data_IF_692706689261
#
_entry.id   IF_692706689261
#
_cell.length_a   1.000
_cell.length_b   1.000
_cell.length_c   1.000
_cell.angle_alpha   90.00
_cell.angle_beta   90.00
_cell.angle_gamma   90.00
#
_symmetry.space_group_name_H-M   'P 1'
#
loop_
_entity.id
_entity.type
_entity.pdbx_description
1 polymer ?
#
# COMPACT_ATOMS: atom_id res chain seq x y z
N UNK A 1 -16.71 11.29 -16.01
CA UNK A 1 -15.44 11.20 -16.79
C UNK A 1 -14.01 10.53 -16.11
N UNK A 2 -14.64 8.71 -15.48
CA UNK A 2 -13.24 8.66 -15.12
C UNK A 2 -12.07 8.37 -15.85
N UNK A 3 -11.29 8.94 -15.51
CA UNK A 3 -9.35 9.33 -16.51
C UNK A 3 -9.39 7.22 -16.39
N UNK A 4 -9.01 7.14 -17.78
CA UNK A 4 -8.85 5.44 -17.49
C UNK A 4 -7.02 5.30 -16.82
N UNK A 5 -6.90 5.54 -15.69
CA UNK A 5 -6.07 4.58 -15.08
C UNK A 5 -4.78 3.90 -15.76
N UNK A 6 -3.72 4.35 -15.56
CA UNK A 6 -2.83 3.02 -16.56
C UNK A 6 -2.49 2.17 -15.47
N UNK A 7 -2.48 1.23 -15.73
CA UNK A 7 -2.53 -0.43 -15.25
C UNK A 7 -1.41 -0.75 -15.21
N UNK A 8 -0.24 -0.99 -14.24
CA UNK A 8 -1.30 -1.69 -12.68
C UNK A 8 -0.96 -0.75 -11.52
N UNK A 9 -1.90 -0.71 -11.43
CA UNK A 9 -2.23 0.09 -9.95
C UNK A 9 -1.47 -0.22 -8.66
N UNK A 10 -0.71 0.39 -7.72
CA UNK A 10 -0.08 0.18 -7.08
C UNK A 10 -0.80 0.59 -5.47
N UNK A 11 -1.21 -0.02 -4.89
CA UNK A 11 -1.89 0.08 -3.39
C UNK A 11 -0.94 -0.56 -2.49
N UNK A 12 -0.64 0.90 -1.68
CA UNK A 12 0.28 1.04 -0.15
C UNK A 12 -0.88 0.78 0.73
N UNK A 13 -0.71 0.17 1.53
CA UNK A 13 -1.59 -0.32 2.90
C UNK A 13 -0.61 -0.98 3.97
N UNK A 14 -1.16 -0.84 5.15
CA UNK A 14 -0.88 -0.60 6.31
C UNK A 14 -1.21 -2.33 6.98
N UNK A 15 -0.15 -3.21 6.74
CA UNK A 15 -0.35 -4.48 7.41
C UNK A 15 -0.24 -5.05 9.00
N UNK A 16 -0.60 -3.92 9.72
CA UNK A 16 -0.68 -3.98 10.89
C UNK A 16 -1.33 -3.68 11.81
N UNK A 17 -2.13 -2.88 10.31
CA UNK A 17 -3.88 -2.80 10.33
C UNK A 17 -4.54 -3.60 10.06
N UNK A 18 -5.55 -4.77 11.00
CA UNK A 18 -5.87 -5.88 10.74
C UNK A 18 -7.11 -5.79 9.82
N UNK A 19 -7.75 -4.31 9.62
CA UNK A 19 -8.99 -4.24 8.67
C UNK A 19 -7.96 -3.80 7.47
N UNK A 20 -7.89 -2.82 6.73
CA UNK A 20 -6.77 -2.96 6.14
C UNK A 20 -6.20 -4.12 5.38
N UNK A 21 -5.39 -4.81 6.16
CA UNK A 21 -4.98 -6.24 5.85
C UNK A 21 -6.09 -7.26 5.09
N UNK A 22 -7.20 -7.35 6.11
CA UNK A 22 -8.35 -8.14 5.63
C UNK A 22 -8.86 -7.73 3.63
N UNK A 23 -8.50 -6.19 3.96
CA UNK A 23 -9.50 -5.38 2.96
C UNK A 23 -8.24 -6.04 1.46
N UNK A 24 -7.01 -5.86 1.82
CA UNK A 24 -6.39 -6.37 0.48
C UNK A 24 -6.27 -7.84 0.03
N UNK A 25 -6.46 -8.92 1.53
CA UNK A 25 -6.17 -10.36 1.18
C UNK A 25 -8.21 -10.52 0.18
N UNK A 26 -9.54 -9.64 0.28
CA UNK A 26 -10.45 -9.72 -0.47
C UNK A 26 -9.93 -8.88 -1.77
N UNK A 27 -9.53 -7.94 -1.82
CA UNK A 27 -9.12 -7.42 -3.61
C UNK A 27 -8.40 -8.03 -4.19
N UNK A 28 -7.30 -8.94 -3.52
CA UNK A 28 -6.46 -9.75 -4.19
C UNK A 28 -6.93 -11.14 -4.76
N UNK A 29 -7.64 -11.53 -4.09
CA UNK A 29 -8.83 -12.53 -4.56
C UNK A 29 -9.40 -11.95 -5.70
N UNK A 30 -9.87 -10.94 -6.07
CA UNK A 30 -10.42 -10.21 -7.21
C UNK A 30 -9.61 -9.73 -8.15
N UNK A 31 -8.39 -9.36 -7.87
CA UNK A 31 -7.96 -8.50 -8.72
C UNK A 31 -7.77 -9.55 -10.18
N UNK A 32 -8.16 -9.51 -11.55
CA UNK A 32 -7.79 -9.93 -12.67
C UNK A 32 -6.98 -9.42 -13.25
N UNK A 33 -6.07 -9.92 -14.18
CA UNK A 33 -5.24 -9.84 -14.75
C UNK A 33 -3.36 -8.78 -14.10
N UNK A 34 -3.34 -9.08 -13.23
CA UNK A 34 -2.53 -8.00 -12.20
C UNK A 34 -2.17 -7.11 -12.29
N UNK A 35 -3.84 -6.55 -12.48
CA UNK A 35 -4.00 -4.90 -11.98
C UNK A 35 -3.23 -4.40 -11.07
N UNK A 36 -3.85 -5.25 -10.31
CA UNK A 36 -3.17 -4.31 -8.47
C UNK A 36 -1.82 -5.09 -8.08
N UNK A 37 -1.02 -4.27 -7.41
CA UNK A 37 0.03 -3.96 -6.91
C UNK A 37 0.17 -3.81 -5.55
N UNK A 38 0.50 -4.83 -4.27
CA UNK A 38 0.02 -4.66 -3.45
C UNK A 38 1.30 -4.33 -2.57
N UNK A 39 1.44 -2.85 -1.55
CA UNK A 39 2.78 -2.68 -1.37
C UNK A 39 2.63 -2.74 0.53
N UNK A 40 2.95 -3.10 1.29
CA UNK A 40 2.77 -3.16 2.84
C UNK A 40 3.87 -1.65 3.33
N UNK A 41 3.56 -0.94 3.77
CA UNK A 41 3.71 0.74 4.40
C UNK A 41 4.43 0.06 5.48
N UNK A 42 4.25 -1.07 6.28
CA UNK A 42 4.83 -0.91 7.93
C UNK A 42 5.88 -2.38 7.81
N UNK A 43 6.16 -2.56 5.93
CA UNK A 43 7.19 -3.63 6.19
C UNK A 43 8.43 -2.72 6.47
N UNK A 44 9.61 -3.41 6.54
CA UNK A 44 10.89 -2.85 7.06
C UNK A 44 11.54 -2.86 6.13
N UNK A 45 11.04 -3.70 4.62
CA UNK A 45 11.59 -3.58 3.19
C UNK A 45 10.67 -1.86 2.69
N UNK A 46 9.68 -1.35 3.67
CA UNK A 46 9.28 -0.36 2.38
C UNK A 46 10.10 1.01 2.78
N UNK A 47 10.72 1.62 1.72
CA UNK A 47 11.49 2.70 1.69
C UNK A 47 10.52 4.06 1.45
N UNK A 48 10.05 4.61 2.46
CA UNK A 48 9.11 5.80 2.29
C UNK A 48 9.71 7.32 1.55
N UNK A 49 11.15 7.31 1.96
CA UNK A 49 12.10 8.41 1.23
C UNK A 49 12.05 8.16 -0.11
N UNK A 50 12.05 6.93 -0.54
CA UNK A 50 12.54 6.78 -2.17
C UNK A 50 10.55 7.25 -2.79
N UNK A 51 9.88 7.40 -2.38
CA UNK A 51 8.29 7.89 -2.51
C UNK A 51 7.91 9.29 -1.80
N UNK A 52 9.08 9.79 -1.17
CA UNK A 52 8.77 11.39 -0.74
C UNK A 52 7.83 11.37 0.01
N UNK A 53 7.47 10.54 0.90
CA UNK A 53 6.30 10.70 1.61
C UNK A 53 6.81 10.52 3.38
N UNK A 54 5.81 10.54 4.33
CA UNK A 54 6.53 10.69 5.43
C UNK A 54 5.40 9.16 6.36
N UNK A 55 6.25 8.17 6.67
CA UNK A 55 5.49 7.43 8.26
C UNK A 55 5.11 8.19 9.22
N UNK A 56 4.04 8.15 9.55
CA UNK A 56 3.69 8.77 11.06
C UNK A 56 4.43 8.21 11.86
N UNK A 57 4.69 6.71 11.99
CA UNK A 57 5.49 5.99 12.63
C UNK A 57 6.72 6.01 12.89
N UNK A 58 7.78 6.45 11.44
CA UNK A 58 9.03 6.92 11.53
C UNK A 58 8.82 8.76 12.23
N UNK A 59 8.13 9.58 12.33
CA UNK A 59 8.12 10.95 13.01
C UNK A 59 8.16 10.27 14.77
N UNK A 60 7.58 9.47 14.65
CA UNK A 60 7.23 9.10 16.18
C UNK A 60 8.64 8.62 16.96
N UNK A 61 9.28 8.00 15.90
CA UNK A 61 10.41 7.25 16.51
C UNK A 61 12.06 7.72 16.91
N UNK A 62 11.83 9.34 16.66
CA UNK A 62 13.17 10.18 16.61
C UNK A 62 12.92 10.84 17.67
N UNK A 63 11.96 10.70 18.89
CA UNK A 63 11.95 11.67 19.65
C UNK A 63 12.34 10.53 21.01
#
# INVERSE_FOLDING_TARGET
MHKKEQWPLTLYFDGECPLCAREIKFLNQRAKDARLRFVDIGSDEFDAMALRILRVTDVLRTR
#
